data_IF_522196663762
#
_entry.id   IF_522196663762
#
_cell.length_a   1.000
_cell.length_b   1.000
_cell.length_c   1.000
_cell.angle_alpha   90.00
_cell.angle_beta   90.00
_cell.angle_gamma   90.00
#
_symmetry.space_group_name_H-M   'P 1'
#
loop_
_entity.id
_entity.type
_entity.pdbx_description
1 polymer ?
#
# COMPACT_ATOMS: atom_id res chain seq x y z
N UNK A 1 2.27 5.77 -9.48
CA UNK A 1 2.36 4.12 -10.10
C UNK A 1 2.35 4.11 -11.86
N UNK A 2 0.84 4.70 -12.40
CA UNK A 2 0.99 4.09 -13.98
C UNK A 2 2.03 4.79 -14.85
N UNK A 3 2.28 6.11 -14.31
CA UNK A 3 3.63 6.49 -15.32
C UNK A 3 5.23 5.41 -15.25
N UNK A 4 5.17 5.36 -13.93
CA UNK A 4 6.72 4.44 -13.44
C UNK A 4 6.11 3.17 -14.07
N UNK A 5 4.70 2.67 -14.18
CA UNK A 5 4.90 0.80 -14.40
C UNK A 5 4.73 0.64 -16.26
N UNK A 6 4.15 1.91 -16.85
CA UNK A 6 3.98 2.09 -18.32
C UNK A 6 5.50 2.12 -18.51
N UNK A 7 6.62 2.42 -17.73
CA UNK A 7 8.11 2.84 -18.30
C UNK A 7 8.84 1.74 -17.86
N UNK A 8 8.82 0.95 -16.82
CA UNK A 8 9.47 0.18 -16.47
C UNK A 8 9.03 -1.31 -16.00
N UNK A 9 7.44 -1.68 -15.96
CA UNK A 9 7.21 -2.72 -15.38
C UNK A 9 7.16 -3.14 -13.84
N UNK A 10 6.32 -2.32 -13.13
CA UNK A 10 6.79 -2.53 -11.74
C UNK A 10 6.34 -4.27 -11.52
N UNK A 11 7.66 -4.05 -10.28
CA UNK A 11 7.06 -6.24 -9.94
C UNK A 11 6.40 -5.74 -8.74
N UNK A 12 6.18 -3.95 -7.70
CA UNK A 12 5.80 -4.37 -6.95
C UNK A 12 5.77 -2.53 -6.16
N UNK A 13 5.33 -2.58 -4.76
CA UNK A 13 4.90 -1.49 -4.44
C UNK A 13 5.42 -1.61 -2.81
N UNK A 14 6.28 -0.21 -2.37
CA UNK A 14 5.47 -0.11 -0.98
C UNK A 14 5.03 1.17 -0.63
N UNK A 15 4.38 1.41 0.09
CA UNK A 15 3.39 2.23 0.16
C UNK A 15 3.76 3.26 1.84
N UNK A 16 4.23 4.00 2.36
CA UNK A 16 4.44 4.22 3.64
C UNK A 16 3.24 5.35 3.54
N UNK A 17 3.76 5.97 5.08
CA UNK A 17 2.42 7.03 5.73
C UNK A 17 1.35 6.86 5.81
N UNK A 18 0.92 5.47 5.83
CA UNK A 18 -0.71 4.65 6.18
C UNK A 18 -1.08 4.89 7.52
N UNK A 19 -0.29 5.46 8.66
CA UNK A 19 -0.78 5.97 9.89
C UNK A 19 -1.74 6.87 10.05
N UNK A 20 -2.82 7.02 8.82
CA UNK A 20 -3.97 8.07 8.97
C UNK A 20 -5.32 7.47 8.28
N UNK A 21 -6.80 7.85 8.60
CA UNK A 21 -7.74 7.42 8.40
C UNK A 21 -8.12 7.48 7.29
N UNK A 22 -7.64 8.19 6.23
CA UNK A 22 -7.89 8.78 5.10
C UNK A 22 -7.23 8.03 3.81
N UNK A 23 -6.59 7.25 4.10
CA UNK A 23 -5.30 6.46 2.98
C UNK A 23 -6.07 5.27 2.74
N UNK A 24 -6.77 4.49 3.29
CA UNK A 24 -6.58 3.40 2.91
C UNK A 24 -7.58 3.25 1.42
N UNK A 25 -8.18 4.04 1.29
CA UNK A 25 -9.09 4.56 -0.25
C UNK A 25 -8.05 4.55 -1.49
N UNK A 26 -6.30 4.80 -1.14
CA UNK A 26 -5.46 4.71 -2.06
C UNK A 26 -5.26 3.48 -2.37
N UNK A 27 -4.96 2.79 -1.17
CA UNK A 27 -4.63 1.44 -1.55
C UNK A 27 -5.60 0.72 -2.49
N UNK A 28 -7.02 0.36 -2.53
CA UNK A 28 -7.88 0.07 -3.18
C UNK A 28 -8.49 1.02 -4.31
N UNK A 29 -7.80 1.63 -4.38
CA UNK A 29 -8.23 2.62 -6.23
C UNK A 29 -6.83 2.58 -6.65
N UNK A 30 -5.19 1.80 -6.51
CA UNK A 30 -4.24 1.50 -6.80
C UNK A 30 -4.60 -0.04 -7.44
N UNK A 31 -5.10 -0.84 -6.35
CA UNK A 31 -5.22 -2.43 -6.68
C UNK A 31 -6.28 -2.82 -7.80
N UNK A 32 -7.33 -1.48 -8.16
CA UNK A 32 -8.29 -1.76 -9.21
C UNK A 32 -7.69 -1.08 -10.33
N UNK A 33 -6.98 0.11 -10.63
CA UNK A 33 -7.00 -0.04 -11.78
C UNK A 33 -5.19 -0.70 -12.25
N UNK A 34 -4.31 -1.05 -11.51
CA UNK A 34 -3.25 -2.14 -11.65
C UNK A 34 -3.23 -3.04 -10.87
N UNK A 35 -3.06 -4.27 -11.34
CA UNK A 35 -2.82 -5.51 -9.90
C UNK A 35 -1.01 -5.69 -10.03
N UNK A 36 -0.89 -4.45 -9.09
CA UNK A 36 0.77 -4.07 -8.85
C UNK A 36 1.00 -5.03 -7.50
N UNK A 37 2.01 -6.09 -6.80
CA UNK A 37 1.49 -6.15 -5.34
C UNK A 37 2.50 -5.41 -4.54
N UNK A 38 1.18 -5.27 -3.77
CA UNK A 38 2.24 -4.33 -2.48
C UNK A 38 3.03 -5.53 -1.68
N UNK A 39 4.47 -5.11 -1.38
CA UNK A 39 5.11 -6.00 -0.35
C UNK A 39 5.22 -5.57 0.92
N UNK A 40 4.77 -3.92 0.92
CA UNK A 40 5.37 -3.33 1.99
C UNK A 40 4.45 -2.28 2.53
N UNK A 41 3.72 -1.99 3.81
CA UNK A 41 3.42 -0.59 4.37
C UNK A 41 4.29 -0.17 5.87
N UNK A 42 4.41 1.39 5.26
CA UNK A 42 5.08 2.20 6.73
C UNK A 42 3.31 2.74 7.33
N UNK A 43 3.51 2.12 8.97
CA UNK A 43 2.35 2.83 9.36
C UNK A 43 2.44 3.86 10.17
N UNK A 44 4.44 4.68 10.37
CA UNK A 44 4.28 5.12 11.09
C UNK A 44 5.55 6.38 10.65
N UNK A 45 6.49 6.17 11.48
CA UNK A 45 7.27 6.92 11.31
C UNK A 45 9.12 6.23 11.63
N UNK A 46 8.83 5.30 12.57
CA UNK A 46 10.02 4.55 13.11
C UNK A 46 10.32 3.41 11.86
N UNK A 47 11.32 3.07 12.35
CA UNK A 47 12.14 2.23 11.43
C UNK A 47 11.04 0.38 11.99
N UNK A 48 10.58 0.36 13.16
CA UNK A 48 9.75 -0.89 13.05
C UNK A 48 8.14 -0.33 12.60
N UNK A 49 7.84 0.26 12.20
CA UNK A 49 6.38 1.41 11.85
C UNK A 49 6.33 0.50 9.86
N UNK A 50 7.58 0.28 9.40
CA UNK A 50 7.65 -0.57 8.03
C UNK A 50 7.51 -2.11 8.37
N UNK A 51 6.19 -2.51 7.75
CA UNK A 51 5.71 -3.72 8.49
C UNK A 51 5.26 -4.50 7.28
N UNK A 52 5.45 -6.48 6.48
CA UNK A 52 5.22 -6.78 5.48
C UNK A 52 3.79 -5.89 5.37
N UNK A 53 3.13 -6.75 3.86
CA UNK A 53 1.74 -6.33 3.65
C UNK A 53 1.06 -7.12 3.68
N UNK A 54 -0.59 -7.30 4.41
CA UNK A 54 -1.50 -8.21 4.54
C UNK A 54 -2.24 -7.26 4.27
N UNK A 55 -3.16 -8.20 3.34
CA UNK A 55 -4.61 -7.52 2.57
C UNK A 55 -6.09 -7.84 3.29
N UNK A 56 -5.56 -9.05 4.12
CA UNK A 56 -6.74 -8.88 5.28
C UNK A 56 -6.91 -8.17 6.77
N UNK A 57 -5.78 -8.12 6.87
CA UNK A 57 -5.19 -7.10 8.32
C UNK A 57 -5.64 -6.07 7.86
N UNK A 58 -5.03 -5.10 6.75
CA UNK A 58 -5.13 -4.07 6.42
C UNK A 58 -6.80 -3.44 5.99
N UNK A 59 -7.48 -4.71 5.48
CA UNK A 59 -8.87 -4.24 5.60
C UNK A 59 -9.53 -4.08 7.13
N UNK A 60 -9.56 -5.37 7.78
CA UNK A 60 -9.84 -5.70 9.05
C UNK A 60 -9.51 -4.26 9.88
N UNK A 61 -8.29 -3.27 10.01
CA UNK A 61 -7.79 -2.35 10.60
C UNK A 61 -8.45 -0.90 9.75
N UNK A 62 -9.01 -1.46 8.72
CA UNK A 62 -9.81 -0.24 7.40
C UNK A 62 -11.37 -0.02 8.00
N UNK A 63 -11.98 -1.32 8.10
CA UNK A 63 -13.23 -1.57 8.71
C UNK A 63 -13.52 -1.33 9.81
N UNK A 64 -12.72 -1.72 10.72
CA UNK A 64 -12.97 -2.06 12.43
C UNK A 64 -13.72 -3.55 12.48
#
# INVERSE_FOLDING_TARGET
VKAFDDALGLTGLVITKLDGTAKGGVLAAIARTRPVPVYFIGVGEKLDDLQPFDAEEFVEALLG
#
